data_IF_279284389494
#
_entry.id   IF_279284389494
#
_cell.length_a   1.000
_cell.length_b   1.000
_cell.length_c   1.000
_cell.angle_alpha   90.00
_cell.angle_beta   90.00
_cell.angle_gamma   90.00
#
_symmetry.space_group_name_H-M   'P 1'
#
loop_
_entity.id
_entity.type
_entity.pdbx_description
1 polymer ?
#
# COMPACT_ATOMS: atom_id res chain seq x y z
N UNK A 1 6.34 21.47 6.41
CA UNK A 1 7.23 20.61 5.74
C UNK A 1 6.03 19.54 4.85
N UNK A 2 6.43 19.19 4.02
CA UNK A 2 5.42 18.47 2.52
C UNK A 2 4.64 17.41 3.65
N UNK A 3 3.54 17.06 3.38
CA UNK A 3 3.51 15.69 3.95
C UNK A 3 3.96 14.60 2.71
N UNK A 4 3.54 13.59 3.14
CA UNK A 4 3.96 12.43 1.67
C UNK A 4 2.84 11.52 2.31
N UNK A 5 2.58 11.42 0.63
CA UNK A 5 1.60 10.18 0.00
C UNK A 5 2.36 8.82 -0.08
N UNK A 6 2.32 7.59 1.28
CA UNK A 6 3.12 6.43 0.58
C UNK A 6 1.41 5.38 -0.32
N UNK A 7 2.09 4.63 -0.98
CA UNK A 7 1.51 3.60 -1.58
C UNK A 7 1.89 2.35 -1.02
N UNK A 8 1.20 1.62 -0.55
CA UNK A 8 1.65 0.22 -0.24
C UNK A 8 1.01 -1.25 -0.97
N UNK A 9 1.93 -1.84 -1.36
CA UNK A 9 1.35 -3.19 -2.24
C UNK A 9 2.11 -4.13 -1.71
N UNK A 10 1.54 -5.43 -1.71
CA UNK A 10 1.96 -7.13 -1.37
C UNK A 10 1.36 -7.78 -1.73
N UNK A 11 1.37 -8.93 -1.64
CA UNK A 11 0.53 -10.21 -1.91
C UNK A 11 -0.66 -10.26 -0.78
N UNK A 12 -1.92 -10.82 -1.31
CA UNK A 12 -2.84 -10.70 -0.65
C UNK A 12 -3.39 -12.16 0.22
N UNK A 13 -2.28 -13.04 0.06
CA UNK A 13 -2.47 -14.23 0.80
C UNK A 13 -2.34 -14.78 1.85
N UNK A 14 -2.48 -13.47 2.54
CA UNK A 14 -1.85 -13.28 4.40
C UNK A 14 -1.04 -13.65 5.00
N UNK A 15 0.23 -14.32 4.21
CA UNK A 15 1.08 -14.17 4.70
C UNK A 15 2.27 -13.20 4.76
N UNK A 16 2.03 -11.96 4.09
CA UNK A 16 2.52 -10.83 4.62
C UNK A 16 2.33 -9.85 5.39
N UNK A 17 0.57 -10.47 6.39
CA UNK A 17 -0.22 -9.39 7.26
C UNK A 17 0.83 -8.59 8.47
N UNK A 18 1.90 -9.96 9.15
CA UNK A 18 2.94 -9.03 9.85
C UNK A 18 3.07 -8.14 9.16
N UNK A 19 4.09 -8.17 8.39
CA UNK A 19 4.83 -6.78 8.12
C UNK A 19 4.32 -5.41 7.20
N UNK A 20 3.12 -5.90 6.35
CA UNK A 20 2.38 -4.89 6.30
C UNK A 20 1.78 -3.95 7.87
N UNK A 21 1.38 -4.86 8.55
CA UNK A 21 1.09 -4.23 9.88
C UNK A 21 2.30 -3.89 10.87
N UNK A 22 3.65 -3.93 10.59
CA UNK A 22 4.87 -3.53 11.11
C UNK A 22 5.47 -1.84 10.19
N UNK A 23 4.97 -2.18 9.09
CA UNK A 23 4.72 -0.70 7.88
C UNK A 23 3.66 0.15 8.73
N UNK A 24 2.32 0.06 8.64
CA UNK A 24 1.13 0.65 9.58
C UNK A 24 1.33 0.96 11.00
N UNK A 25 2.58 0.43 11.81
CA UNK A 25 2.71 0.57 12.89
C UNK A 25 3.88 2.15 12.58
N UNK A 26 5.12 1.87 11.44
CA UNK A 26 5.42 2.96 11.17
C UNK A 26 5.54 4.14 10.91
N UNK A 27 4.37 4.36 10.21
CA UNK A 27 3.80 5.13 9.47
C UNK A 27 2.78 6.10 9.81
N UNK A 28 1.76 5.22 10.96
CA UNK A 28 1.07 5.71 11.82
C UNK A 28 1.26 6.63 12.85
N UNK A 29 2.83 6.89 13.64
CA UNK A 29 3.48 7.50 13.93
C UNK A 29 4.03 8.75 13.81
N UNK A 30 4.36 8.90 12.45
CA UNK A 30 5.33 9.63 11.98
C UNK A 30 3.95 10.75 10.96
N UNK A 31 4.87 12.22 11.60
CA UNK A 31 4.16 13.34 11.26
C UNK A 31 4.28 14.09 10.06
N UNK A 32 4.76 13.40 9.02
CA UNK A 32 5.11 13.79 7.50
C UNK A 32 4.45 12.80 7.39
N UNK A 33 3.73 11.88 7.37
CA UNK A 33 2.65 10.98 6.49
C UNK A 33 1.23 11.99 6.45
N UNK A 34 0.89 12.29 4.95
CA UNK A 34 -0.20 12.39 4.39
C UNK A 34 -1.06 11.37 4.86
N UNK A 35 -1.30 10.57 3.68
CA UNK A 35 -2.02 9.12 3.76
C UNK A 35 -1.23 7.67 3.53
N UNK A 36 -1.78 6.72 3.77
CA UNK A 36 -1.03 5.50 3.20
C UNK A 36 -2.42 5.01 2.20
N UNK A 37 -2.04 4.88 1.42
CA UNK A 37 -2.82 3.53 0.25
C UNK A 37 -2.98 2.23 0.61
N UNK A 38 -4.04 1.41 0.52
CA UNK A 38 -3.42 0.23 0.43
C UNK A 38 -4.96 -0.75 -0.44
N UNK A 39 -4.21 -1.09 -0.98
CA UNK A 39 -4.65 -2.53 -2.68
C UNK A 39 -5.84 -2.90 -2.01
N UNK A 40 -5.81 -3.32 -0.33
CA UNK A 40 -6.89 -4.33 -0.28
C UNK A 40 -8.33 -3.44 0.43
N UNK A 41 -7.74 -2.28 0.78
CA UNK A 41 -8.69 -1.02 0.96
C UNK A 41 -9.79 -0.94 -0.15
N UNK A 42 -9.54 -0.77 -1.69
CA UNK A 42 -9.89 -0.88 -3.07
C UNK A 42 -10.52 -2.20 -3.67
N UNK A 43 -9.39 -2.94 -2.97
CA UNK A 43 -10.29 -4.19 -3.32
C UNK A 43 -11.21 -4.99 -2.92
N UNK A 44 -11.82 -4.74 -1.15
CA UNK A 44 -12.81 -4.55 -0.65
C UNK A 44 -14.01 -4.33 -1.05
N UNK A 45 -13.68 -3.09 -1.41
CA UNK A 45 -15.10 -2.38 -2.18
C UNK A 45 -15.40 -1.86 -3.36
N UNK A 46 -14.53 -2.79 -4.69
CA UNK A 46 -14.81 -2.15 -5.88
C UNK A 46 -14.88 -3.46 -6.53
N UNK A 47 -15.59 -3.36 -8.00
CA UNK A 47 -15.41 -4.30 -8.51
C UNK A 47 -14.10 -4.85 -9.61
N UNK A 48 -14.12 -5.60 -10.76
CA UNK A 48 -12.29 -5.62 -11.03
C UNK A 48 -12.15 -4.49 -11.97
N UNK A 49 -12.60 -4.18 -12.86
CA UNK A 49 -12.19 -2.96 -13.85
C UNK A 49 -12.22 -1.85 -12.90
N UNK A 50 -12.60 -1.17 -11.84
CA UNK A 50 -12.85 -1.13 -10.95
C UNK A 50 -11.47 -0.43 -10.11
N UNK A 51 -11.18 -1.93 -9.63
CA UNK A 51 -9.80 -1.73 -8.98
C UNK A 51 -8.69 -1.41 -9.44
N UNK A 52 -8.61 -1.22 -11.22
CA UNK A 52 -7.46 -1.22 -12.01
C UNK A 52 -7.06 0.26 -11.69
N UNK A 53 -8.29 0.96 -12.37
CA UNK A 53 -8.61 2.50 -12.36
C UNK A 53 -8.09 2.85 -11.21
N UNK A 54 -8.27 2.39 -9.73
CA UNK A 54 -8.07 3.38 -8.67
C UNK A 54 -6.76 3.00 -8.20
N UNK A 55 -6.46 1.70 -8.94
CA UNK A 55 -4.56 1.45 -8.84
C UNK A 55 -3.68 2.40 -9.37
N UNK A 56 -3.93 2.70 -10.50
CA UNK A 56 -3.41 3.46 -11.33
C UNK A 56 -3.73 4.77 -11.19
N UNK A 57 -4.74 5.68 -10.33
CA UNK A 57 -4.55 6.58 -9.92
C UNK A 57 -4.07 6.85 -8.63
N UNK A 58 -3.91 5.96 -7.87
CA UNK A 58 -3.44 6.30 -6.16
C UNK A 58 -2.04 5.82 -6.28
N UNK A 59 -1.50 5.43 -7.61
CA UNK A 59 -0.31 5.19 -7.54
C UNK A 59 0.52 6.53 -8.12
N UNK A 60 -0.53 6.98 -9.22
CA UNK A 60 -0.14 8.42 -9.39
C UNK A 60 0.10 9.65 -8.49
N UNK A 61 -0.84 9.40 -7.56
CA UNK A 61 -0.60 10.52 -6.62
C UNK A 61 0.04 10.19 -5.05
N UNK A 62 0.60 9.47 -5.22
CA UNK A 62 1.66 8.68 -4.33
C UNK A 62 3.29 9.68 -4.92
N UNK A 63 3.83 9.69 -3.87
CA UNK A 63 4.98 10.33 -3.71
C UNK A 63 6.28 8.87 -3.50
N UNK A 64 5.94 7.73 -3.11
CA UNK A 64 6.58 7.01 -2.67
C UNK A 64 5.77 5.32 -2.42
N UNK A 65 6.34 5.10 -3.66
CA UNK A 65 5.67 3.36 -3.93
C UNK A 65 6.64 2.31 -2.83
N UNK A 66 5.99 1.52 -1.99
CA UNK A 66 6.39 0.39 -1.39
C UNK A 66 6.00 -1.16 -1.50
N UNK A 67 6.53 -2.04 -1.93
CA UNK A 67 6.43 -3.37 -2.26
C UNK A 67 6.50 -4.30 -1.52
N UNK A 68 6.01 -5.13 -0.78
CA UNK A 68 6.83 -6.01 0.18
C UNK A 68 6.38 -7.14 -0.90
N UNK A 69 7.53 -7.95 -0.89
CA UNK A 69 7.54 -9.56 -1.65
C UNK A 69 7.98 -10.10 -0.32
N UNK A 70 7.73 -11.69 -0.75
CA UNK A 70 7.81 -12.41 0.03
C UNK A 70 9.49 -13.24 -0.65
N UNK A 71 10.12 -13.31 0.37
CA UNK A 71 12.06 -13.88 0.05
C UNK A 71 11.78 -14.76 -1.22
N UNK A 72 10.75 -15.65 -0.86
CA UNK A 72 10.58 -16.76 -1.83
C UNK A 72 10.94 -16.69 -3.52
N UNK A 73 10.23 -15.14 -3.78
CA UNK A 73 9.98 -13.84 -4.83
C UNK A 73 10.78 -13.18 -5.15
N UNK A 74 12.05 -13.11 -4.88
CA UNK A 74 13.14 -12.46 -4.34
C UNK A 74 14.17 -12.75 -5.57
N UNK A 75 13.91 -13.94 -6.81
CA UNK A 75 14.75 -14.43 -7.49
C UNK A 75 15.71 -13.74 -8.24
#
# INVERSE_FOLDING_TARGET
MKKINIFLSSSMTGELDKERGAVKGIFSKGSNLSTLFELQHIEKNASPKKIKDKYLELIGDCEIFLLIIDDELRV
#
